data_IF_102856813046
#
_entry.id   IF_102856813046
#
_cell.length_a   1.000
_cell.length_b   1.000
_cell.length_c   1.000
_cell.angle_alpha   90.00
_cell.angle_beta   90.00
_cell.angle_gamma   90.00
#
_symmetry.space_group_name_H-M   'P 1'
#
loop_
_entity.id
_entity.type
_entity.pdbx_description
1 polymer ?
#
# COMPACT_ATOMS: atom_id res chain seq x y z
N UNK A 1 -27.87 -27.80 -4.89
CA UNK A 1 -26.75 -27.37 -4.40
C UNK A 1 -25.48 -27.30 -4.58
N UNK A 2 -25.03 -28.31 -5.63
CA UNK A 2 -23.52 -28.26 -5.96
C UNK A 2 -23.21 -27.23 -7.09
N UNK A 3 -24.21 -26.86 -8.36
CA UNK A 3 -24.26 -25.68 -8.74
C UNK A 3 -23.94 -24.39 -7.99
N UNK A 4 -24.86 -24.28 -7.09
CA UNK A 4 -24.81 -22.73 -6.06
C UNK A 4 -23.29 -22.49 -5.45
N UNK A 5 -22.92 -23.78 -5.35
CA UNK A 5 -21.26 -23.76 -4.45
C UNK A 5 -20.08 -24.20 -5.68
N UNK A 6 -20.33 -24.21 -6.61
CA UNK A 6 -19.30 -24.29 -7.46
C UNK A 6 -19.14 -22.97 -8.33
N UNK A 7 -20.26 -22.04 -8.66
CA UNK A 7 -20.73 -20.72 -8.33
C UNK A 7 -19.99 -19.44 -7.25
N UNK A 8 -20.39 -19.98 -6.04
CA UNK A 8 -20.08 -19.01 -4.91
C UNK A 8 -18.11 -19.24 -5.26
N UNK A 9 -17.94 -20.41 -5.40
CA UNK A 9 -15.85 -20.61 -5.33
C UNK A 9 -15.55 -19.97 -6.50
N UNK A 10 -16.25 -19.76 -7.71
CA UNK A 10 -15.96 -19.25 -8.90
C UNK A 10 -15.50 -17.73 -8.37
N UNK A 11 -16.51 -16.74 -7.95
CA UNK A 11 -17.10 -15.73 -7.37
C UNK A 11 -15.80 -15.47 -6.60
N UNK A 12 -15.77 -16.06 -5.26
CA UNK A 12 -14.77 -15.73 -4.51
C UNK A 12 -12.68 -15.52 -5.01
N UNK A 13 -13.10 -16.67 -6.32
CA UNK A 13 -11.87 -16.69 -6.92
C UNK A 13 -11.77 -15.24 -7.40
N UNK A 14 -12.45 -14.98 -8.14
CA UNK A 14 -12.87 -13.44 -9.29
C UNK A 14 -12.59 -12.22 -8.41
N UNK A 15 -13.29 -12.46 -7.65
CA UNK A 15 -13.01 -11.12 -6.24
C UNK A 15 -11.65 -11.16 -5.50
N UNK A 16 -11.20 -11.99 -5.51
CA UNK A 16 -9.70 -12.65 -5.16
C UNK A 16 -8.72 -11.84 -6.23
N UNK A 17 -8.63 -12.26 -6.77
CA UNK A 17 -8.13 -12.28 -8.49
C UNK A 17 -7.71 -10.63 -8.49
N UNK A 18 -9.62 -9.70 -8.69
CA UNK A 18 -9.26 -8.23 -8.95
C UNK A 18 -8.74 -7.60 -7.72
N UNK A 19 -9.54 -7.79 -6.70
CA UNK A 19 -8.56 -7.21 -5.62
C UNK A 19 -7.12 -7.36 -5.46
N UNK A 20 -6.43 -8.62 -5.73
CA UNK A 20 -4.98 -8.53 -5.74
C UNK A 20 -4.22 -7.65 -7.09
N UNK A 21 -5.40 -7.73 -8.22
CA UNK A 21 -4.53 -6.52 -9.63
C UNK A 21 -4.75 -5.56 -8.81
N UNK A 22 -5.82 -4.91 -8.15
CA UNK A 22 -6.00 -3.50 -7.79
C UNK A 22 -4.58 -3.27 -7.26
N UNK A 23 -4.60 -4.02 -5.66
CA UNK A 23 -3.60 -4.18 -4.54
C UNK A 23 -2.13 -4.14 -5.53
N UNK A 24 -2.22 -4.31 -6.23
CA UNK A 24 -0.70 -5.05 -6.81
C UNK A 24 0.51 -4.39 -6.44
N UNK A 25 -0.03 -2.94 -6.90
CA UNK A 25 1.33 -1.56 -6.35
C UNK A 25 1.43 -0.98 -5.63
N UNK A 26 0.70 -1.97 -4.52
CA UNK A 26 0.70 -1.33 -2.82
C UNK A 26 1.91 -2.11 -2.13
N UNK A 27 2.50 -0.84 -1.26
CA UNK A 27 3.84 -1.26 -0.48
C UNK A 27 2.92 -0.50 1.01
N UNK A 28 3.35 -1.67 1.76
CA UNK A 28 3.09 -1.46 3.09
C UNK A 28 4.29 -1.49 3.94
N UNK A 29 4.93 0.10 4.67
CA UNK A 29 6.12 0.22 5.00
C UNK A 29 5.67 0.27 6.41
N UNK A 30 6.58 -0.48 7.45
CA UNK A 30 6.24 -0.53 8.88
C UNK A 30 7.57 0.17 9.60
N UNK A 31 7.22 0.05 11.31
CA UNK A 31 7.95 0.70 12.01
C UNK A 31 8.61 2.44 11.60
N UNK A 32 7.74 2.95 11.37
CA UNK A 32 8.14 4.67 10.55
C UNK A 32 6.83 5.34 12.11
N UNK A 33 6.97 5.74 12.78
CA UNK A 33 6.37 6.47 14.14
C UNK A 33 5.16 7.66 13.21
N UNK A 34 4.55 7.36 13.40
CA UNK A 34 3.27 8.38 13.84
C UNK A 34 2.84 9.69 14.32
N UNK A 35 2.38 10.22 14.22
CA UNK A 35 1.71 11.82 14.57
C UNK A 35 0.80 11.92 14.69
N UNK A 36 0.08 12.78 15.62
CA UNK A 36 -1.01 12.93 15.90
C UNK A 36 -1.85 13.62 14.59
N UNK A 37 -3.16 13.58 14.26
CA UNK A 37 -3.41 14.30 12.97
C UNK A 37 -2.48 14.30 11.66
N UNK A 38 -1.85 12.98 11.40
CA UNK A 38 -1.24 13.34 10.05
C UNK A 38 -1.68 13.25 9.13
N UNK A 39 -1.15 14.50 8.47
CA UNK A 39 -2.06 14.38 7.09
C UNK A 39 -1.37 13.12 5.52
N UNK A 40 -1.80 13.40 4.35
CA UNK A 40 -0.99 12.91 3.26
C UNK A 40 0.07 13.01 3.08
N UNK A 41 0.58 14.24 3.14
CA UNK A 41 1.95 15.16 2.69
C UNK A 41 2.75 14.87 3.82
N UNK A 42 2.24 14.72 4.96
CA UNK A 42 3.34 14.26 6.06
C UNK A 42 3.68 12.67 5.86
N UNK A 43 3.35 11.86 5.86
CA UNK A 43 2.87 10.23 5.66
C UNK A 43 4.15 10.06 4.30
N UNK A 44 3.77 11.18 3.44
CA UNK A 44 4.71 10.73 2.04
C UNK A 44 6.02 11.38 2.63
N UNK A 45 6.19 12.21 3.75
CA UNK A 45 7.68 12.71 3.66
C UNK A 45 8.37 11.52 4.20
N UNK A 46 7.34 11.27 5.70
CA UNK A 46 7.97 9.98 6.62
C UNK A 46 8.55 9.03 5.44
N UNK A 47 7.40 8.28 5.27
CA UNK A 47 7.86 7.05 3.55
C UNK A 47 8.92 7.57 2.95
N UNK A 48 9.52 9.06 2.51
CA UNK A 48 10.61 9.22 1.62
C UNK A 48 11.71 9.33 2.68
N UNK A 49 11.60 9.60 3.73
CA UNK A 49 13.16 9.92 4.34
C UNK A 49 13.06 8.47 4.90
N UNK A 50 12.21 7.15 4.87
CA UNK A 50 12.70 6.07 5.62
C UNK A 50 13.34 5.14 4.68
N UNK A 51 12.72 5.70 3.28
CA UNK A 51 13.19 4.46 2.07
C UNK A 51 15.18 5.34 1.77
N UNK A 52 15.04 6.61 2.15
CA UNK A 52 16.17 7.69 2.21
C UNK A 52 17.44 6.91 3.42
N UNK A 53 16.96 7.00 4.10
CA UNK A 53 17.86 6.59 5.38
C UNK A 53 18.09 5.15 5.29
N UNK A 54 16.74 4.22 5.25
CA UNK A 54 16.73 3.12 6.10
C UNK A 54 17.10 1.87 5.11
N UNK A 55 16.70 1.98 3.58
CA UNK A 55 16.80 1.29 2.08
C UNK A 55 17.88 2.01 1.54
N UNK A 56 18.70 2.51 1.95
CA UNK A 56 20.03 3.58 1.71
C UNK A 56 19.53 3.90 -0.05
N UNK A 57 18.76 4.44 -0.45
CA UNK A 57 18.19 4.60 -2.06
C UNK A 57 18.58 6.53 -2.23
N UNK A 58 19.46 6.67 -3.04
CA UNK A 58 19.75 7.70 -3.55
C UNK A 58 18.95 9.08 -3.03
N UNK A 59 18.63 10.08 -2.43
CA UNK A 59 18.03 11.05 -2.37
C UNK A 59 17.11 11.52 -3.52
N UNK A 60 17.89 11.81 -4.61
CA UNK A 60 17.79 11.82 -6.19
C UNK A 60 16.82 11.20 -6.50
N UNK A 61 16.71 10.32 -6.51
CA UNK A 61 15.73 8.55 -6.83
C UNK A 61 14.86 9.00 -6.23
N UNK A 62 14.75 8.90 -4.92
CA UNK A 62 14.11 8.89 -4.12
C UNK A 62 12.71 10.27 -4.12
N UNK A 63 13.43 11.25 -4.72
CA UNK A 63 12.29 12.54 -4.99
C UNK A 63 11.92 12.48 -6.52
N UNK A 64 12.34 11.60 -6.95
CA UNK A 64 11.66 10.93 -8.11
C UNK A 64 11.04 10.21 -8.20
N UNK A 65 10.30 9.59 -7.03
CA UNK A 65 9.29 8.50 -6.82
C UNK A 65 7.94 9.21 -6.90
N UNK A 66 6.91 8.80 -7.22
CA UNK A 66 5.57 9.21 -7.83
C UNK A 66 4.57 8.33 -6.86
N UNK A 67 4.26 8.94 -5.15
CA UNK A 67 3.07 7.81 -4.99
C UNK A 67 1.90 9.11 -5.55
N UNK A 68 0.94 7.75 -5.68
CA UNK A 68 -0.96 8.29 -6.15
C UNK A 68 -1.59 8.62 -4.87
N UNK A 69 -1.15 7.54 -3.96
CA UNK A 69 -1.66 8.22 -2.65
C UNK A 69 -0.81 7.13 -1.62
N UNK A 70 -0.95 7.98 0.02
CA UNK A 70 -0.14 7.52 0.88
C UNK A 70 -0.96 7.91 2.23
N UNK A 71 -0.94 6.84 3.11
CA UNK A 71 -2.09 6.88 4.00
C UNK A 71 -1.21 6.05 5.18
N UNK A 72 -1.48 6.46 6.51
CA UNK A 72 -1.61 5.09 7.81
C UNK A 72 -2.72 4.02 7.31
N UNK A 73 -2.16 2.70 7.74
CA UNK A 73 -3.32 1.90 7.99
C UNK A 73 -3.35 1.81 8.94
N UNK A 74 -4.70 1.74 9.05
CA UNK A 74 -5.25 1.85 10.61
C UNK A 74 -6.06 3.41 11.02
N UNK A 75 -7.05 3.21 11.94
CA UNK A 75 -7.20 4.45 12.80
C UNK A 75 -6.27 4.53 13.79
#
# INVERSE_FOLDING_TARGET
MVELEKTNVRLQEEVTYLQSHSMRNNLVFSGIAESTNEGQEDAETKVRGFIHEKMRIAKDIVDKISFERVHIMGP
#
